data_IF_259656796447
#
_entry.id   IF_259656796447
#
_cell.length_a   1.000
_cell.length_b   1.000
_cell.length_c   1.000
_cell.angle_alpha   90.00
_cell.angle_beta   90.00
_cell.angle_gamma   90.00
#
_symmetry.space_group_name_H-M   'P 1'
#
loop_
_entity.id
_entity.type
_entity.pdbx_description
1 polymer ?
#
# COMPACT_ATOMS: atom_id res chain seq x y z
N UNK A 1 26.06 -82.59 13.16
CA UNK A 1 24.90 -82.05 12.62
C UNK A 1 24.89 -80.63 12.73
N UNK A 2 25.12 -79.74 11.97
CA UNK A 2 25.05 -78.51 12.97
C UNK A 2 23.88 -77.34 11.73
N UNK A 3 22.67 -76.92 12.85
CA UNK A 3 21.71 -76.77 12.16
C UNK A 3 22.15 -74.65 11.93
N UNK A 4 22.17 -74.36 11.27
CA UNK A 4 22.23 -72.71 10.42
C UNK A 4 20.88 -72.34 10.46
N UNK A 5 20.45 -71.35 11.54
CA UNK A 5 19.32 -70.77 11.66
C UNK A 5 19.59 -69.33 10.90
N UNK A 6 19.01 -69.18 9.75
CA UNK A 6 18.78 -67.63 9.09
C UNK A 6 17.43 -66.81 9.46
N UNK A 7 18.24 -65.87 10.50
CA UNK A 7 17.18 -64.68 10.78
C UNK A 7 16.93 -63.65 9.84
N UNK A 8 15.96 -63.75 9.33
CA UNK A 8 15.06 -62.41 8.60
C UNK A 8 15.04 -61.72 9.44
N UNK A 9 15.78 -60.45 8.79
CA UNK A 9 15.50 -59.10 9.33
C UNK A 9 14.73 -58.10 8.55
N UNK A 10 13.60 -57.81 8.98
CA UNK A 10 12.10 -57.00 8.21
C UNK A 10 12.88 -55.47 8.59
N UNK A 11 13.06 -55.11 7.50
CA UNK A 11 13.59 -53.45 7.70
C UNK A 11 12.66 -52.56 7.50
N UNK A 12 11.72 -51.99 8.58
CA UNK A 12 10.69 -51.32 8.57
C UNK A 12 10.70 -49.77 8.00
N UNK A 13 10.50 -50.00 6.68
CA UNK A 13 10.72 -48.50 5.97
C UNK A 13 9.77 -47.50 6.73
N UNK A 14 10.09 -46.74 7.38
CA UNK A 14 9.18 -45.26 7.56
C UNK A 14 8.75 -44.62 6.35
N UNK A 15 7.86 -44.90 5.54
CA UNK A 15 7.97 -43.70 4.65
C UNK A 15 7.01 -42.42 5.82
N UNK A 16 7.99 -41.54 5.83
CA UNK A 16 7.90 -39.93 6.38
C UNK A 16 6.85 -39.23 5.32
N UNK A 17 5.49 -39.21 5.46
CA UNK A 17 4.85 -38.29 4.45
C UNK A 17 5.34 -36.62 5.13
N UNK A 18 5.74 -36.14 4.13
CA UNK A 18 6.37 -34.59 4.28
C UNK A 18 4.75 -34.12 3.96
N UNK A 19 3.69 -33.50 4.95
CA UNK A 19 3.03 -32.66 4.78
C UNK A 19 3.14 -31.19 4.09
N UNK A 20 2.91 -31.18 2.87
CA UNK A 20 3.10 -30.16 1.68
C UNK A 20 1.84 -29.21 2.50
N UNK A 21 1.75 -28.32 3.09
CA UNK A 21 0.75 -27.84 3.52
C UNK A 21 1.12 -26.47 2.27
N UNK A 22 -0.10 -26.57 1.51
CA UNK A 22 -0.21 -25.68 0.27
C UNK A 22 -0.38 -24.62 0.87
N UNK A 23 0.14 -23.47 1.44
CA UNK A 23 -0.15 -21.76 1.35
C UNK A 23 -1.04 -21.35 0.35
N UNK A 24 -2.24 -20.83 0.86
CA UNK A 24 -3.00 -20.45 -0.08
C UNK A 24 -2.44 -18.83 -0.51
N UNK A 25 -3.13 -18.48 -1.72
CA UNK A 25 -2.64 -17.16 -2.06
C UNK A 25 -2.55 -15.65 -1.52
N UNK A 26 -2.14 -15.78 0.12
CA UNK A 26 -1.91 -15.06 0.23
C UNK A 26 -0.44 -14.65 0.30
N UNK A 27 -0.02 -13.02 0.24
CA UNK A 27 0.93 -13.00 -0.05
C UNK A 27 2.00 -12.96 0.83
N UNK A 28 3.70 -13.78 0.74
CA UNK A 28 4.63 -13.66 1.37
C UNK A 28 5.09 -12.35 2.44
N UNK A 29 5.19 -12.57 3.68
CA UNK A 29 5.79 -11.47 4.40
C UNK A 29 6.50 -10.09 3.48
N UNK A 30 8.07 -10.58 3.31
CA UNK A 30 8.40 -10.44 1.93
C UNK A 30 8.14 -9.55 1.00
N UNK A 31 7.28 -10.28 0.41
CA UNK A 31 6.31 -9.30 -0.88
C UNK A 31 5.72 -8.36 -0.19
N UNK A 32 4.93 -8.47 0.63
CA UNK A 32 4.19 -7.52 1.33
C UNK A 32 4.62 -6.47 1.56
N UNK A 33 6.02 -6.39 2.64
CA UNK A 33 7.28 -5.71 2.32
C UNK A 33 8.04 -4.78 1.00
N UNK A 34 7.91 -5.50 0.30
CA UNK A 34 8.68 -5.04 -1.02
C UNK A 34 7.00 -3.86 -1.35
N UNK A 35 6.26 -4.49 -1.21
CA UNK A 35 4.77 -3.52 -1.88
C UNK A 35 4.83 -2.02 -1.47
N UNK A 36 5.08 -2.65 -0.10
CA UNK A 36 4.94 -1.18 0.79
C UNK A 36 6.51 0.10 0.77
N UNK A 37 6.86 -0.55 0.15
CA UNK A 37 8.26 0.10 -0.31
C UNK A 37 8.09 0.83 -1.19
N UNK A 38 7.83 -0.09 -2.47
CA UNK A 38 7.44 0.81 -3.60
C UNK A 38 6.58 1.94 -3.32
N UNK A 39 5.50 1.62 -3.26
CA UNK A 39 4.42 2.46 -2.65
C UNK A 39 4.78 3.67 -1.90
N UNK A 40 5.91 3.30 -0.99
CA UNK A 40 6.53 5.16 -0.24
C UNK A 40 7.24 5.70 -1.25
N UNK A 41 8.06 4.59 -2.90
CA UNK A 41 8.81 5.43 -3.35
C UNK A 41 7.75 6.36 -4.33
N UNK A 42 6.38 5.67 -5.12
CA UNK A 42 5.99 6.52 -5.73
C UNK A 42 4.99 7.72 -4.90
N UNK A 43 4.93 7.27 -3.78
CA UNK A 43 4.08 8.61 -2.78
C UNK A 43 5.00 9.70 -2.58
N UNK A 44 6.45 9.17 -2.09
CA UNK A 44 7.56 10.26 -1.80
C UNK A 44 7.90 10.99 -2.99
N UNK A 45 8.32 9.89 -3.89
CA UNK A 45 9.28 10.51 -4.86
C UNK A 45 8.32 10.90 -6.54
N UNK A 46 7.32 9.98 -6.91
CA UNK A 46 7.02 10.33 -7.71
C UNK A 46 5.46 11.38 -7.80
N UNK A 47 4.60 10.94 -7.02
CA UNK A 47 3.16 11.77 -6.60
C UNK A 47 3.25 12.79 -5.72
N UNK A 48 5.00 13.22 -4.96
CA UNK A 48 5.32 14.09 -4.34
C UNK A 48 3.53 14.70 -3.24
N UNK A 49 2.91 13.40 -2.91
CA UNK A 49 1.94 13.49 -2.36
C UNK A 49 1.99 14.37 -0.63
N UNK A 50 3.25 14.13 -0.25
CA UNK A 50 3.35 15.32 1.13
C UNK A 50 3.49 16.85 0.83
N UNK A 51 3.86 17.11 -0.30
CA UNK A 51 3.98 18.36 -0.62
C UNK A 51 2.66 19.05 -0.28
N UNK A 52 1.48 18.46 -0.68
CA UNK A 52 0.14 18.83 -0.40
C UNK A 52 -0.86 18.35 0.64
N UNK A 53 -0.23 17.07 1.34
CA UNK A 53 -1.16 16.46 2.46
C UNK A 53 0.12 16.95 3.90
N UNK A 54 0.78 17.18 4.12
CA UNK A 54 1.32 17.78 4.91
C UNK A 54 1.85 19.20 5.22
N UNK A 55 1.71 19.16 6.52
CA UNK A 55 1.40 20.58 6.72
C UNK A 55 2.91 21.37 6.75
N UNK A 56 3.21 22.57 6.48
CA UNK A 56 4.76 23.14 6.47
C UNK A 56 4.66 23.97 7.44
N UNK A 57 5.76 23.80 7.97
CA UNK A 57 6.64 25.10 8.83
C UNK A 57 6.52 26.42 8.44
N UNK A 58 7.35 27.32 9.26
CA UNK A 58 7.36 28.54 9.11
C UNK A 58 8.55 28.86 8.21
N UNK A 59 9.54 27.97 8.09
CA UNK A 59 10.43 27.54 7.11
C UNK A 59 10.00 27.12 5.80
N UNK A 60 9.23 26.53 5.96
CA UNK A 60 8.63 25.77 4.36
C UNK A 60 8.74 24.06 4.02
N UNK A 61 9.33 23.71 5.36
CA UNK A 61 9.84 22.23 5.81
C UNK A 61 8.82 21.59 5.99
N UNK A 62 8.49 20.31 5.46
CA UNK A 62 7.22 19.42 6.11
C UNK A 62 7.30 19.06 7.38
N UNK A 63 6.50 19.19 7.79
CA UNK A 63 6.44 18.83 9.61
C UNK A 63 6.46 17.01 9.37
N UNK A 64 6.95 16.35 9.79
CA UNK A 64 7.49 15.12 9.41
C UNK A 64 6.75 14.38 10.37
N UNK A 65 6.27 14.81 11.36
CA UNK A 65 5.19 14.12 12.75
C UNK A 65 3.95 14.13 12.03
N UNK A 66 3.61 14.71 11.15
CA UNK A 66 2.35 14.77 10.37
C UNK A 66 2.36 14.65 8.88
N UNK A 67 3.04 13.77 8.89
CA UNK A 67 2.91 13.11 7.46
C UNK A 67 1.80 13.04 6.53
N UNK A 68 1.54 13.21 5.78
CA UNK A 68 0.11 12.73 4.92
C UNK A 68 -1.67 13.10 5.76
N UNK A 69 -0.91 13.70 6.98
CA UNK A 69 -2.06 13.45 7.71
C UNK A 69 -3.08 14.90 7.54
N UNK A 70 -2.58 15.73 6.43
CA UNK A 70 -3.62 16.75 5.86
C UNK A 70 -3.51 18.34 6.25
N UNK A 71 -3.34 19.35 5.42
CA UNK A 71 -3.25 20.45 5.85
C UNK A 71 -4.07 21.46 5.29
N UNK A 72 -4.22 23.04 5.61
CA UNK A 72 -4.42 23.81 4.63
C UNK A 72 -3.46 23.85 3.72
N UNK A 73 -3.94 23.96 2.35
CA UNK A 73 -3.31 24.70 1.23
C UNK A 73 -2.22 26.24 1.62
N UNK A 74 -1.47 26.12 1.17
CA UNK A 74 -0.58 28.06 1.03
C UNK A 74 -0.67 28.52 -0.14
N UNK A 75 -1.34 27.78 -1.07
CA UNK A 75 -1.13 28.16 -2.04
C UNK A 75 -3.03 28.52 -3.24
N UNK A 76 -2.92 29.30 -4.17
CA UNK A 76 -4.23 28.92 -4.80
C UNK A 76 -3.93 29.29 -6.33
N UNK A 77 -5.18 29.32 -7.27
CA UNK A 77 -4.80 29.41 -8.82
C UNK A 77 -4.77 30.43 -8.93
N UNK A 78 -3.85 31.04 -10.05
CA UNK A 78 -4.10 32.09 -10.12
C UNK A 78 -5.02 33.02 -11.27
N UNK A 79 -6.00 31.69 -11.99
CA UNK A 79 -6.82 32.05 -12.60
C UNK A 79 -8.16 31.51 -12.13
N UNK A 80 -9.39 31.46 -12.65
CA UNK A 80 -10.43 31.03 -11.72
C UNK A 80 -10.82 29.57 -12.08
N UNK A 81 -10.30 28.81 -10.95
CA UNK A 81 -10.65 27.13 -11.31
C UNK A 81 -11.58 26.92 -10.33
N UNK A 82 -13.00 26.56 -11.49
CA UNK A 82 -13.71 25.71 -9.96
C UNK A 82 -13.67 24.77 -9.29
N UNK A 83 -14.24 24.79 -7.92
CA UNK A 83 -14.01 23.39 -7.14
C UNK A 83 -12.93 23.90 -6.60
N UNK A 84 -11.94 24.65 -6.55
CA UNK A 84 -10.40 24.78 -5.96
C UNK A 84 -10.33 24.24 -4.79
N UNK A 85 -9.64 23.33 -4.15
CA UNK A 85 -9.85 22.38 -2.59
C UNK A 85 -8.76 23.58 -2.01
N UNK A 86 -9.37 24.15 -0.99
CA UNK A 86 -8.28 25.24 0.32
C UNK A 86 -7.69 24.24 1.34
N UNK A 87 -7.91 22.95 1.50
CA UNK A 87 -7.63 22.14 2.29
C UNK A 87 -7.16 20.88 1.42
N UNK A 88 -6.14 20.03 2.15
CA UNK A 88 -5.93 18.34 1.66
C UNK A 88 -6.30 18.00 2.56
N UNK A 89 -6.95 15.80 2.37
CA UNK A 89 -7.34 15.66 3.43
C UNK A 89 -6.68 14.91 4.77
N UNK A 90 -6.73 14.26 5.57
CA UNK A 90 -5.64 13.26 5.72
C UNK A 90 -6.04 11.77 5.37
N UNK A 91 -4.52 11.49 4.54
CA UNK A 91 -4.67 10.43 3.83
C UNK A 91 -3.36 9.44 4.44
N UNK A 92 -2.87 9.34 5.75
CA UNK A 92 -2.33 8.22 6.10
C UNK A 92 -3.14 7.62 7.01
N UNK A 93 -3.49 6.07 6.30
CA UNK A 93 -3.69 5.19 6.94
C UNK A 93 -5.26 5.04 6.13
N UNK A 94 -5.67 6.18 5.18
CA UNK A 94 -6.52 6.23 4.68
C UNK A 94 -8.36 6.16 5.63
N UNK A 95 -8.59 7.20 6.46
CA UNK A 95 -9.27 6.89 7.10
C UNK A 95 -10.71 7.03 6.32
N UNK A 96 -11.73 6.27 5.96
CA UNK A 96 -12.75 6.24 6.06
C UNK A 96 -12.69 5.34 3.96
N UNK A 97 -11.87 5.05 3.92
CA UNK A 97 -12.03 4.51 2.55
C UNK A 97 -11.60 3.20 2.60
N UNK A 98 -12.20 2.74 2.09
CA UNK A 98 -12.10 0.79 1.44
C UNK A 98 -10.88 0.62 0.13
N UNK A 99 -10.20 -0.82 0.90
CA UNK A 99 -8.91 -0.95 -0.03
C UNK A 99 -9.14 -0.53 -0.81
N UNK A 100 -10.55 -1.51 -1.89
CA UNK A 100 -10.69 -1.78 -3.22
C UNK A 100 -10.83 -0.18 -4.01
N UNK A 101 -11.68 0.94 -3.61
CA UNK A 101 -11.85 1.76 -3.58
C UNK A 101 -10.99 2.97 -4.05
N UNK A 102 -10.08 2.73 -2.62
CA UNK A 102 -8.71 3.75 -2.74
C UNK A 102 -8.05 2.96 -3.76
N UNK A 103 -7.53 1.71 -4.40
CA UNK A 103 -6.88 1.35 -5.42
C UNK A 103 -7.56 2.01 -6.67
N UNK A 104 -9.01 1.86 -6.75
CA UNK A 104 -9.26 2.01 -8.15
C UNK A 104 -9.83 3.47 -8.51
N UNK A 105 -10.03 4.36 -7.36
CA UNK A 105 -9.04 5.87 -7.25
C UNK A 105 -8.34 6.43 -7.73
N UNK A 106 -6.77 5.95 -7.64
CA UNK A 106 -5.61 5.85 -8.21
C UNK A 106 -5.26 5.39 -9.60
N UNK A 107 -6.42 4.46 -9.75
CA UNK A 107 -6.54 4.00 -11.77
C UNK A 107 -7.36 4.68 -12.44
N UNK A 108 -8.41 5.26 -11.93
CA UNK A 108 -8.80 6.01 -12.43
C UNK A 108 -9.35 7.09 -12.93
N UNK A 109 -8.55 8.21 -11.42
CA UNK A 109 -8.88 9.78 -11.24
C UNK A 109 -10.23 9.71 -10.64
N UNK A 110 -11.03 9.00 -10.51
CA UNK A 110 -12.80 9.16 -9.66
C UNK A 110 -12.55 8.82 -8.03
N UNK A 111 -13.42 9.43 -8.18
CA UNK A 111 -13.74 9.23 -6.26
C UNK A 111 -15.11 8.21 -6.33
N UNK A 112 -15.88 7.21 -5.62
CA UNK A 112 -16.58 6.31 -5.01
C UNK A 112 -17.96 7.06 -5.24
N UNK A 113 -18.32 8.28 -5.47
CA UNK A 113 -19.43 9.01 -5.64
C UNK A 113 -18.95 9.41 -7.79
N UNK A 114 -18.22 9.06 -8.20
CA UNK A 114 -17.89 9.16 -9.58
C UNK A 114 -17.47 10.43 -9.98
N UNK A 115 -17.30 11.26 -9.08
CA UNK A 115 -16.04 12.59 -9.23
C UNK A 115 -14.81 12.41 -9.35
N UNK A 116 -14.21 13.42 -9.74
CA UNK A 116 -12.81 13.14 -9.90
C UNK A 116 -12.66 14.49 -8.48
N UNK A 117 -11.27 14.08 -7.95
CA UNK A 117 -10.24 14.53 -6.61
C UNK A 117 -10.88 16.36 -7.40
N UNK A 118 -11.30 17.38 -6.32
CA UNK A 118 -11.05 18.62 -6.50
C UNK A 118 -9.73 18.99 -6.67
N UNK A 119 -9.55 20.08 -7.62
CA UNK A 119 -8.24 20.47 -8.12
C UNK A 119 -7.69 21.39 -6.59
N UNK A 120 -6.74 21.65 -6.22
CA UNK A 120 -5.35 20.77 -7.33
C UNK A 120 -4.83 19.12 -7.36
N UNK A 121 -5.80 18.95 -6.67
CA UNK A 121 -5.33 16.96 -6.57
C UNK A 121 -5.42 16.58 -7.88
N UNK A 122 -4.33 15.92 -8.58
CA UNK A 122 -4.62 15.42 -9.84
C UNK A 122 -4.97 14.17 -10.00
N UNK A 123 -5.79 14.25 -11.58
CA UNK A 123 -6.40 12.53 -11.44
C UNK A 123 -5.05 11.80 -11.81
N UNK A 124 -4.98 10.66 -10.92
CA UNK A 124 -3.86 9.94 -11.05
C UNK A 124 -5.18 8.48 -12.36
N UNK A 125 -3.87 8.18 -13.07
CA UNK A 125 -4.35 7.29 -13.70
C UNK A 125 -3.41 5.77 -14.00
N UNK A 126 -2.81 5.14 -12.53
CA UNK A 126 -1.66 4.22 -12.07
C UNK A 126 -2.19 2.67 -12.84
N UNK A 127 -1.31 2.16 -13.38
CA UNK A 127 -1.44 0.76 -13.15
C UNK A 127 -1.98 0.02 -12.12
N UNK A 128 -2.76 -0.90 -12.34
CA UNK A 128 -3.09 -1.73 -10.77
C UNK A 128 -2.06 -2.19 -9.78
N UNK A 129 -0.65 -2.50 -10.46
CA UNK A 129 0.26 -2.75 -9.57
C UNK A 129 0.96 -1.36 -8.43
N UNK A 130 0.72 -0.58 -9.57
CA UNK A 130 1.29 1.05 -8.94
C UNK A 130 0.12 1.27 -7.87
N UNK A 131 -1.06 1.25 -7.89
CA UNK A 131 -2.23 2.00 -7.30
C UNK A 131 -2.40 1.04 -6.10
N UNK A 132 -1.82 -0.57 -6.23
CA UNK A 132 -1.79 -1.61 -5.14
C UNK A 132 -0.82 -0.97 -3.95
N UNK A 133 0.19 -0.62 -4.43
CA UNK A 133 1.44 -0.39 -4.04
C UNK A 133 1.19 0.92 -3.12
N UNK A 134 0.71 1.66 -3.50
CA UNK A 134 0.41 3.38 -3.19
C UNK A 134 -0.69 2.99 -1.70
N UNK A 135 -1.60 2.40 -2.35
CA UNK A 135 -2.85 2.14 -0.95
C UNK A 135 -2.01 1.47 -0.12
N UNK A 136 -1.53 0.28 -0.51
CA UNK A 136 -0.41 -0.62 0.68
C UNK A 136 0.62 0.15 2.15
N UNK A 137 1.45 1.50 1.02
CA UNK A 137 1.91 2.20 1.77
C UNK A 137 1.15 3.16 2.68
N UNK A 138 0.06 3.65 2.46
CA UNK A 138 -0.59 4.37 2.70
C UNK A 138 -1.35 4.20 4.06
N UNK A 139 -2.03 2.54 3.80
CA UNK A 139 -2.43 2.16 4.85
C UNK A 139 -1.29 1.74 5.94
N UNK A 140 -0.30 1.23 5.74
CA UNK A 140 0.53 1.04 6.87
C UNK A 140 1.17 2.14 7.50
N UNK A 141 0.53 3.79 6.99
CA UNK A 141 0.73 4.61 8.09
C UNK A 141 -0.79 5.12 9.54
N UNK A 142 -1.12 3.75 9.02
CA UNK A 142 -2.39 3.87 10.06
C UNK A 142 -1.43 3.69 11.55
N UNK A 143 -2.18 4.84 12.01
CA UNK A 143 -1.88 4.76 13.82
C UNK A 143 -2.83 4.66 14.84
#
# INVERSE_FOLDING_TARGET
MKHFTLGVTVAAMVCSAALYTMAGPGSSPAKKSAEIAHGEYLVKAIGQCGDCHTPMNDKGELVQDQWLQGTKLTFTSTVPVPNWADTSPNIAGLPGWDHAKAVQFFMTGLAPNGQPARPPMPAYHMNKADAEAVVAYLESLKK
#
